data_IF_291816659701
#
_entry.id   IF_291816659701
#
_cell.length_a   1.000
_cell.length_b   1.000
_cell.length_c   1.000
_cell.angle_alpha   90.00
_cell.angle_beta   90.00
_cell.angle_gamma   90.00
#
_symmetry.space_group_name_H-M   'P 1'
#
loop_
_entity.id
_entity.type
_entity.pdbx_description
1 polymer ?
#
# COMPACT_ATOMS: atom_id res chain seq x y z
N UNK A 1 6.49 -1.04 -18.20
CA UNK A 1 6.67 -0.23 -17.65
C UNK A 1 7.84 -0.49 -16.97
N UNK A 2 8.88 0.47 -17.27
CA UNK A 2 10.29 0.90 -16.93
C UNK A 2 10.92 1.70 -15.41
N UNK A 3 10.86 0.69 -14.79
CA UNK A 3 11.76 0.75 -13.89
C UNK A 3 12.64 0.00 -13.54
N UNK A 4 13.59 0.26 -12.02
CA UNK A 4 14.63 -0.73 -11.90
C UNK A 4 14.66 -0.47 -9.96
N UNK A 5 14.44 -1.18 -9.74
CA UNK A 5 14.80 -1.74 -8.04
C UNK A 5 15.61 -1.80 -7.33
N UNK A 6 16.32 -0.96 -6.61
CA UNK A 6 17.41 -1.29 -6.00
C UNK A 6 17.29 -1.57 -4.28
N UNK A 7 17.84 -2.30 -3.32
CA UNK A 7 17.89 -2.23 -1.95
C UNK A 7 19.07 -1.20 -1.33
N UNK A 8 18.62 -0.07 -0.57
CA UNK A 8 19.19 1.13 -0.06
C UNK A 8 19.19 1.05 1.42
N UNK A 9 20.65 1.00 1.48
CA UNK A 9 21.57 1.77 2.71
C UNK A 9 20.25 2.23 4.32
N UNK A 10 19.39 2.00 4.93
CA UNK A 10 18.61 2.66 5.89
C UNK A 10 19.31 3.87 6.26
N UNK A 11 20.61 4.13 6.51
CA UNK A 11 21.26 5.25 7.42
C UNK A 11 21.30 6.23 6.14
N UNK A 12 21.21 5.94 4.89
CA UNK A 12 21.63 6.71 3.75
C UNK A 12 20.16 7.05 3.65
N UNK A 13 19.23 6.47 3.53
CA UNK A 13 18.39 6.72 3.67
C UNK A 13 17.33 7.72 4.51
N UNK A 14 17.47 7.38 5.65
CA UNK A 14 17.41 8.40 7.18
C UNK A 14 17.80 9.33 6.79
N UNK A 15 19.06 9.87 6.68
CA UNK A 15 19.88 11.39 6.74
C UNK A 15 19.47 11.58 5.25
N UNK A 16 19.16 11.40 4.12
CA UNK A 16 18.41 11.91 2.90
C UNK A 16 17.22 12.44 2.91
N UNK A 17 16.34 11.59 3.49
CA UNK A 17 14.64 12.52 3.38
C UNK A 17 14.37 12.71 4.73
N UNK A 18 15.13 13.00 5.99
CA UNK A 18 14.52 13.25 7.60
C UNK A 18 13.63 12.26 8.03
N UNK A 19 14.05 10.84 7.64
CA UNK A 19 12.93 9.95 7.97
C UNK A 19 12.69 10.04 9.31
N UNK A 20 11.40 10.10 10.46
CA UNK A 20 12.03 10.22 11.66
C UNK A 20 12.99 10.84 12.23
N UNK A 21 13.07 12.18 12.07
CA UNK A 21 14.67 12.90 11.78
C UNK A 21 13.94 13.53 13.43
N UNK A 22 12.89 14.03 14.26
CA UNK A 22 12.14 14.24 15.35
C UNK A 22 11.85 13.48 16.45
N UNK A 23 12.29 12.24 16.16
CA UNK A 23 12.02 10.73 17.00
C UNK A 23 13.14 10.60 18.18
N UNK A 24 12.89 10.91 19.11
CA UNK A 24 14.25 10.16 20.47
C UNK A 24 14.40 8.82 19.53
N UNK A 25 15.83 8.44 19.79
CA UNK A 25 16.37 6.76 18.88
C UNK A 25 15.38 5.70 19.50
N UNK A 26 15.27 5.82 20.90
CA UNK A 26 14.76 4.71 21.74
C UNK A 26 13.31 4.54 21.17
N UNK A 27 12.41 5.74 20.79
CA UNK A 27 11.07 5.52 19.97
C UNK A 27 11.08 5.29 19.20
N UNK A 28 12.25 4.99 17.76
CA UNK A 28 12.18 4.65 16.64
C UNK A 28 12.16 3.20 16.03
N UNK A 29 12.38 2.61 17.46
CA UNK A 29 12.61 0.96 17.19
C UNK A 29 11.20 0.09 16.56
N UNK A 30 10.12 0.63 16.77
CA UNK A 30 8.79 -0.12 16.21
C UNK A 30 8.26 0.39 14.64
N UNK A 31 9.01 1.52 14.01
CA UNK A 31 8.99 2.45 12.87
C UNK A 31 10.44 2.12 11.96
N UNK A 32 11.65 1.27 12.49
CA UNK A 32 12.43 0.97 11.91
C UNK A 32 11.78 0.25 10.66
N UNK A 33 11.99 0.26 9.52
CA UNK A 33 11.42 -0.65 7.96
C UNK A 33 13.10 -1.14 7.77
N UNK A 34 12.88 -2.57 7.80
CA UNK A 34 13.88 -3.89 7.57
C UNK A 34 14.40 -3.60 6.53
N UNK A 35 13.64 -3.20 5.26
CA UNK A 35 14.08 -2.95 4.02
C UNK A 35 13.91 -1.70 3.30
N UNK A 36 14.33 -0.69 2.80
CA UNK A 36 14.15 -0.17 1.91
C UNK A 36 14.62 0.13 0.68
N UNK A 37 13.56 0.11 -0.30
CA UNK A 37 13.91 -0.11 -1.84
C UNK A 37 13.50 0.85 -2.05
N UNK A 38 14.74 1.35 -3.27
CA UNK A 38 14.60 2.36 -4.36
C UNK A 38 14.14 2.17 -5.85
N UNK A 39 13.21 3.08 -6.48
CA UNK A 39 12.65 3.14 -7.84
C UNK A 39 13.60 3.90 -8.56
N UNK A 40 14.00 3.30 -10.01
CA UNK A 40 14.60 4.57 -10.59
C UNK A 40 14.03 4.15 -11.86
N UNK A 41 13.22 4.95 -12.62
CA UNK A 41 12.53 5.00 -13.35
C UNK A 41 13.37 5.53 -14.62
N UNK A 42 12.57 4.66 -15.80
CA UNK A 42 13.53 5.12 -17.06
C UNK A 42 12.78 5.84 -18.19
N UNK A 43 13.36 7.29 -18.45
CA UNK A 43 12.88 7.88 -18.85
C UNK A 43 12.36 7.95 -20.75
N UNK A 44 13.08 6.40 -21.40
CA UNK A 44 12.66 6.05 -22.07
C UNK A 44 11.32 5.66 -22.41
N UNK A 45 10.78 5.42 -21.26
CA UNK A 45 9.05 5.27 -21.12
C UNK A 45 8.30 6.51 -21.01
N UNK A 46 7.65 7.14 -21.98
CA UNK A 46 6.40 8.29 -22.19
C UNK A 46 6.02 8.90 -20.96
N UNK A 47 5.49 7.95 -20.18
CA UNK A 47 5.08 8.27 -19.07
C UNK A 47 6.02 8.76 -18.07
N UNK A 48 6.90 8.48 -17.97
CA UNK A 48 8.31 8.52 -16.87
C UNK A 48 8.91 9.58 -16.94
N UNK A 49 9.01 10.04 -18.69
CA UNK A 49 9.52 11.32 -19.32
C UNK A 49 8.26 12.21 -18.85
N UNK A 50 6.85 12.53 -19.25
CA UNK A 50 6.28 13.23 -18.36
C UNK A 50 6.27 13.67 -17.31
N UNK A 51 6.25 12.70 -16.37
CA UNK A 51 6.49 13.12 -14.86
C UNK A 51 7.74 13.90 -14.50
N UNK A 52 8.60 13.46 -15.22
CA UNK A 52 10.37 14.01 -15.56
C UNK A 52 10.16 15.58 -15.96
N UNK A 53 9.33 15.61 -16.71
CA UNK A 53 8.94 17.15 -17.48
C UNK A 53 7.87 18.40 -16.50
N UNK A 54 7.04 17.22 -15.98
CA UNK A 54 6.06 17.98 -14.80
C UNK A 54 7.23 18.52 -13.70
N UNK A 55 7.81 17.51 -12.81
CA UNK A 55 8.67 17.53 -11.94
C UNK A 55 9.63 19.00 -12.37
N UNK A 56 10.17 18.90 -13.56
CA UNK A 56 11.06 20.28 -14.04
C UNK A 56 10.06 21.44 -13.79
N UNK A 57 8.95 21.71 -14.09
CA UNK A 57 8.29 22.94 -14.47
C UNK A 57 7.84 23.17 -13.47
N UNK A 58 7.28 22.32 -12.14
CA UNK A 58 6.62 22.51 -11.56
C UNK A 58 7.00 22.69 -10.09
N UNK A 59 8.16 21.47 -9.56
CA UNK A 59 8.98 21.17 -8.85
C UNK A 59 8.17 20.14 -8.24
N UNK A 60 8.63 19.12 -7.27
CA UNK A 60 8.50 18.14 -6.58
C UNK A 60 7.91 18.42 -5.06
N UNK A 61 7.22 18.05 -4.09
CA UNK A 61 6.84 17.92 -3.36
C UNK A 61 7.51 16.51 -2.86
N UNK A 62 7.86 16.11 -2.08
CA UNK A 62 7.79 14.90 -1.04
C UNK A 62 7.36 14.52 -0.06
N UNK A 63 6.45 13.26 -0.03
CA UNK A 63 5.20 12.93 1.02
C UNK A 63 5.42 11.40 1.55
N UNK A 64 5.11 10.95 2.07
CA UNK A 64 4.75 9.36 3.14
C UNK A 64 3.45 9.02 2.77
N UNK A 65 3.29 7.82 2.53
CA UNK A 65 2.08 7.12 1.79
C UNK A 65 1.59 5.91 2.43
N UNK A 66 1.23 5.27 3.66
CA UNK A 66 0.99 4.20 4.16
C UNK A 66 -0.63 3.36 3.28
N UNK A 67 -0.34 2.46 2.85
CA UNK A 67 -1.52 1.28 2.68
C UNK A 67 -1.70 -0.14 2.90
N UNK A 68 -2.66 -0.38 2.70
CA UNK A 68 -2.81 -2.27 2.43
C UNK A 68 -1.62 -2.70 1.94
N UNK A 69 -1.67 -4.26 1.82
CA UNK A 69 -0.71 -5.11 1.06
C UNK A 69 -1.45 -5.19 -0.04
N UNK A 70 -2.36 -5.56 -0.37
CA UNK A 70 -3.10 -5.86 -1.42
C UNK A 70 -2.89 -4.33 -2.43
N UNK A 71 -2.92 -3.22 -2.29
CA UNK A 71 -3.03 -1.91 -2.71
C UNK A 71 -1.72 -2.01 -3.72
N UNK A 72 -0.44 -2.57 -2.78
CA UNK A 72 0.95 -2.26 -3.43
C UNK A 72 1.22 -2.53 -4.83
N UNK A 73 0.60 -3.66 -5.10
CA UNK A 73 0.83 -4.35 -6.32
C UNK A 73 0.21 -3.76 -7.56
N UNK A 74 -1.01 -3.02 -7.29
CA UNK A 74 -1.97 -2.31 -8.48
C UNK A 74 -1.02 -0.67 -7.99
N UNK A 75 -0.40 -0.48 -7.14
CA UNK A 75 0.12 1.52 -7.20
C UNK A 75 1.31 1.07 -7.62
N UNK A 76 2.29 -0.21 -7.78
CA UNK A 76 3.93 -0.01 -8.06
C UNK A 76 3.77 -0.62 -9.85
N UNK A 77 2.64 -1.93 -9.65
CA UNK A 77 2.97 -2.52 -11.13
C UNK A 77 1.81 -2.74 -12.13
N UNK A 78 0.72 -1.89 -11.01
CA UNK A 78 -0.33 -1.89 -12.18
C UNK A 78 -0.76 -0.30 -12.89
N UNK A 79 -1.88 0.45 -12.24
CA UNK A 79 -2.30 1.76 -12.76
C UNK A 79 -1.81 3.07 -12.45
N UNK A 80 -0.77 2.89 -11.19
CA UNK A 80 -0.41 3.53 -10.30
C UNK A 80 -1.55 4.02 -9.26
N UNK A 81 -1.10 5.34 -9.15
CA UNK A 81 -2.31 5.86 -7.62
C UNK A 81 -3.31 6.20 -8.80
N UNK A 82 -4.53 5.19 -9.03
CA UNK A 82 -5.42 5.29 -10.09
C UNK A 82 -6.94 6.19 -9.22
N UNK A 83 -7.14 7.13 -9.72
CA UNK A 83 -8.42 7.97 -9.29
C UNK A 83 -9.80 6.81 -8.93
N UNK A 84 -9.89 5.68 -9.39
CA UNK A 84 -11.30 4.68 -9.14
C UNK A 84 -10.86 4.05 -8.15
N UNK A 85 -9.79 4.15 -7.54
CA UNK A 85 -9.51 3.65 -5.91
C UNK A 85 -9.41 4.87 -4.70
N UNK A 86 -9.69 6.25 -5.04
CA UNK A 86 -10.04 6.76 -3.95
C UNK A 86 -10.88 6.36 -3.10
N UNK A 87 -11.19 6.73 -1.86
CA UNK A 87 -12.07 6.46 -1.11
C UNK A 87 -13.58 7.60 -0.90
N UNK A 88 -14.36 7.11 -1.23
CA UNK A 88 -15.53 8.19 -1.49
C UNK A 88 -15.74 9.08 -0.27
N UNK A 89 -15.34 8.74 0.77
CA UNK A 89 -15.37 9.29 2.83
C UNK A 89 -13.75 9.51 2.79
N UNK A 90 -12.94 10.75 2.27
CA UNK A 90 -12.13 11.77 2.07
C UNK A 90 -12.30 13.06 2.98
N UNK A 91 -11.81 12.67 3.70
CA UNK A 91 -11.85 13.67 5.14
C UNK A 91 -11.66 15.49 4.70
N UNK A 92 -10.45 15.35 3.77
CA UNK A 92 -10.24 16.78 3.27
C UNK A 92 -10.80 16.73 1.49
N UNK A 93 -11.56 16.24 1.20
CA UNK A 93 -12.05 16.36 -0.30
C UNK A 93 -11.30 14.91 -0.90
N UNK A 94 -11.40 14.50 -2.07
CA UNK A 94 -11.17 13.63 -2.92
C UNK A 94 -9.68 13.81 -3.32
N UNK A 95 -9.09 12.90 -3.28
CA UNK A 95 -7.87 13.07 -3.53
C UNK A 95 -6.46 11.76 -2.78
N UNK A 96 -5.43 11.87 -3.34
CA UNK A 96 -4.21 10.62 -2.94
C UNK A 96 -3.78 11.51 -1.75
N UNK A 97 -3.71 10.88 -0.46
CA UNK A 97 -3.07 11.18 1.15
C UNK A 97 -1.92 11.16 1.18
N UNK A 98 -1.11 12.04 1.59
CA UNK A 98 0.49 11.90 1.81
C UNK A 98 0.83 12.68 3.11
N UNK A 99 1.79 12.81 3.85
CA UNK A 99 1.98 13.45 4.86
C UNK A 99 3.72 13.79 4.65
N UNK A 100 4.08 15.05 4.99
CA UNK A 100 5.60 15.05 5.06
C UNK A 100 6.64 14.83 6.24
N UNK A 101 5.52 14.64 7.47
CA UNK A 101 5.91 13.33 8.54
C UNK A 101 5.61 12.33 8.42
N UNK A 102 6.25 11.56 8.19
CA UNK A 102 6.58 9.93 8.44
C UNK A 102 5.65 9.43 9.29
N UNK A 103 5.51 10.18 10.70
CA UNK A 103 5.01 9.43 11.49
C UNK A 103 3.47 9.42 11.27
N UNK A 104 3.07 10.33 10.81
CA UNK A 104 1.37 10.73 10.03
C UNK A 104 0.79 9.65 9.61
N UNK A 105 1.94 8.83 8.47
CA UNK A 105 1.65 7.94 7.12
C UNK A 105 1.31 6.21 7.89
N UNK A 106 2.82 6.63 9.01
CA UNK A 106 2.76 4.99 9.72
C UNK A 106 1.56 4.34 10.35
N UNK A 107 0.64 5.85 10.80
CA UNK A 107 -0.88 4.90 11.47
C UNK A 107 -1.60 4.29 10.45
N UNK A 108 -1.22 4.51 9.18
CA UNK A 108 -2.01 3.78 7.58
C UNK A 108 -1.55 2.49 7.00
N UNK A 109 -0.35 2.06 7.74
CA UNK A 109 0.89 1.18 7.82
C UNK A 109 -0.10 -0.22 7.63
N UNK A 110 -0.75 -1.19 6.95
CA UNK A 110 -1.57 -2.33 7.93
C UNK A 110 -0.35 -3.87 7.44
N UNK A 111 0.61 -4.34 8.62
CA UNK A 111 1.24 -5.49 8.85
C UNK A 111 -0.40 -6.96 7.77
N UNK A 112 0.15 -7.22 6.56
CA UNK A 112 -0.98 -8.06 6.14
C UNK A 112 -0.20 -9.92 5.54
N UNK A 113 -0.89 -10.24 5.14
CA UNK A 113 -0.57 -11.51 4.74
C UNK A 113 0.29 -10.86 3.38
N UNK A 114 1.58 -11.80 3.33
CA UNK A 114 2.54 -11.64 2.02
C UNK A 114 2.88 -12.73 1.33
N UNK A 115 3.91 -13.18 0.40
CA UNK A 115 4.35 -14.47 -0.36
C UNK A 115 5.43 -14.94 1.24
N UNK A 116 4.53 -16.17 1.40
CA UNK A 116 5.15 -17.14 2.05
C UNK A 116 6.28 -17.39 2.17
N UNK A 117 7.05 -17.48 1.18
CA UNK A 117 8.42 -17.88 0.67
C UNK A 117 8.98 -16.58 0.13
N UNK A 118 8.93 -15.14 0.56
CA UNK A 118 9.46 -14.20 0.62
C UNK A 118 10.66 -13.97 1.74
N UNK A 119 11.91 -13.27 1.03
CA UNK A 119 13.12 -13.34 2.23
C UNK A 119 13.04 -12.29 3.06
N UNK A 120 11.12 -11.35 3.07
CA UNK A 120 11.10 -11.09 4.58
C UNK A 120 9.79 -11.23 4.79
N UNK A 121 9.69 -13.51 4.99
CA UNK A 121 8.36 -13.83 5.48
C UNK A 121 7.51 -13.39 5.27
N UNK A 122 6.70 -14.35 5.34
CA UNK A 122 4.95 -14.69 5.19
C UNK A 122 3.75 -13.05 5.74
N UNK A 123 4.53 -12.04 6.49
CA UNK A 123 3.92 -11.24 6.63
C UNK A 123 4.84 -9.81 7.01
N UNK A 124 4.10 -8.82 6.03
CA UNK A 124 5.18 -7.53 6.08
C UNK A 124 3.79 -6.56 6.30
N UNK A 125 4.24 -4.94 6.48
CA UNK A 125 3.54 -3.83 5.96
C UNK A 125 4.31 -2.88 5.34
N UNK A 126 4.00 -1.82 4.41
CA UNK A 126 4.67 -1.22 3.67
C UNK A 126 4.37 0.29 3.69
N UNK A 127 5.22 1.09 3.66
CA UNK A 127 5.11 2.58 3.48
C UNK A 127 5.90 3.19 2.18
N UNK A 128 5.51 3.75 1.62
CA UNK A 128 6.27 4.69 0.25
C UNK A 128 6.28 5.99 0.81
N UNK A 129 7.70 6.40 -0.06
CA UNK A 129 7.89 7.32 0.16
C UNK A 129 7.72 8.08 -1.47
N UNK A 130 6.96 9.16 -2.08
CA UNK A 130 6.97 9.78 -2.84
C UNK A 130 7.50 10.84 -3.09
N UNK A 131 7.49 11.18 -4.71
CA UNK A 131 7.69 12.32 -5.36
C UNK A 131 6.25 12.64 -5.61
N UNK A 132 6.20 14.03 -5.51
CA UNK A 132 4.25 14.47 -5.78
C UNK A 132 4.35 16.14 -6.76
N UNK A 133 4.14 16.05 -7.72
CA UNK A 133 4.39 17.37 -8.62
C UNK A 133 3.61 18.08 -7.90
N UNK A 134 4.24 19.43 -7.83
CA UNK A 134 3.79 20.44 -7.37
C UNK A 134 2.94 21.68 -7.74
N UNK A 135 1.80 21.51 -8.47
CA UNK A 135 0.65 21.81 -9.02
C UNK A 135 -0.60 22.61 -8.53
N UNK A 136 -1.36 23.12 -8.89
CA UNK A 136 -2.72 24.15 -8.03
C UNK A 136 -3.78 22.80 -8.11
N UNK A 137 -3.16 21.24 -8.62
CA UNK A 137 -3.71 20.05 -7.95
C UNK A 137 -3.34 19.57 -6.91
N UNK A 138 -2.27 19.57 -6.30
CA UNK A 138 -1.78 19.22 -4.84
C UNK A 138 -1.74 20.25 -3.93
N UNK A 139 -2.70 19.62 -2.45
CA UNK A 139 -2.95 21.13 -1.74
C UNK A 139 -1.80 20.49 -0.40
N UNK A 140 -1.54 21.30 0.56
CA UNK A 140 -0.94 20.83 1.59
C UNK A 140 -1.20 21.67 2.71
N UNK A 141 -1.13 21.21 4.27
CA UNK A 141 -1.35 22.00 5.46
C UNK A 141 -0.62 22.84 5.39
N UNK A 142 -0.85 24.05 5.91
CA UNK A 142 0.45 25.37 5.79
C UNK A 142 0.29 25.50 7.41
N UNK A 143 1.44 25.03 8.39
CA UNK A 143 0.99 26.01 9.60
C UNK A 143 1.01 27.15 9.72
N UNK A 144 -0.59 28.02 9.64
CA UNK A 144 -0.38 29.02 10.24
C UNK A 144 -0.19 29.45 11.20
N UNK A 145 1.61 29.94 11.27
CA UNK A 145 1.77 30.92 12.71
C UNK A 145 1.54 32.10 12.46
N UNK A 146 1.08 32.40 13.49
CA UNK A 146 0.62 34.06 13.46
C UNK A 146 1.72 35.54 13.31
N UNK A 147 2.79 34.37 12.73
CA UNK A 147 4.36 35.66 13.37
C UNK A 147 5.08 36.00 11.95
N UNK A 148 5.57 34.50 10.91
CA UNK A 148 5.59 34.63 10.34
C UNK A 148 5.77 35.09 8.84
N UNK A 149 6.14 36.52 8.96
CA UNK A 149 6.64 37.52 7.96
C UNK A 149 7.32 36.79 6.77
N UNK A 150 6.61 37.07 5.13
CA UNK A 150 7.06 36.28 4.39
C UNK A 150 8.56 36.48 4.02
N UNK A 151 9.92 35.81 3.82
CA UNK A 151 10.70 35.88 3.61
C UNK A 151 10.65 34.88 2.56
N UNK A 152 10.67 35.67 1.39
CA UNK A 152 10.41 35.45 -0.14
C UNK A 152 9.12 35.11 -0.29
N UNK A 153 8.07 35.71 -1.32
CA UNK A 153 6.96 35.07 -2.58
C UNK A 153 7.16 33.45 -2.50
N UNK A 154 6.82 32.24 -2.03
CA UNK A 154 6.46 31.41 -2.57
C UNK A 154 6.09 30.91 -4.39
N UNK A 155 6.57 30.31 -4.87
CA UNK A 155 5.99 30.17 -6.06
C UNK A 155 4.61 30.00 -6.27
N UNK A 156 4.39 29.04 -5.29
CA UNK A 156 2.67 28.13 -4.97
C UNK A 156 1.77 29.26 -4.35
N UNK A 157 1.03 30.08 -5.10
CA UNK A 157 -0.09 30.72 -4.28
C UNK A 157 -0.90 29.83 -3.66
N UNK A 158 -1.31 29.93 -2.36
CA UNK A 158 -1.72 28.58 -1.54
C UNK A 158 -3.15 29.34 -1.60
N UNK A 159 -4.42 27.82 -1.48
CA UNK A 159 -5.77 28.08 -1.42
C UNK A 159 -6.21 27.80 -0.23
N UNK A 160 -7.82 28.39 0.03
CA UNK A 160 -8.54 27.36 0.57
C UNK A 160 -8.64 26.26 1.11
N UNK A 161 -8.40 25.36 0.48
CA UNK A 161 -7.85 24.07 0.38
C UNK A 161 -7.06 23.45 0.89
N UNK A 162 -5.64 24.33 1.04
CA UNK A 162 -4.67 24.47 1.74
C UNK A 162 -4.61 24.75 3.29
N UNK A 163 -5.68 25.74 3.43
CA UNK A 163 -5.86 25.98 4.50
C UNK A 163 -6.77 24.90 5.67
N UNK A 164 -7.33 24.25 4.81
CA UNK A 164 -8.29 23.13 5.29
C UNK A 164 -7.31 22.21 6.06
N UNK A 165 -6.39 21.60 5.39
CA UNK A 165 -5.37 20.47 5.70
C UNK A 165 -4.68 20.85 6.75
N UNK A 166 -4.45 19.99 7.72
CA UNK A 166 -3.63 19.93 8.87
C UNK A 166 -2.34 20.27 8.29
N UNK A 167 -1.54 20.35 9.28
CA UNK A 167 0.07 20.62 9.10
C UNK A 167 0.43 19.15 8.61
N UNK A 168 1.37 19.21 8.20
CA UNK A 168 2.43 18.15 6.93
C UNK A 168 1.04 17.60 6.28
N UNK A 169 -0.22 17.29 6.22
CA UNK A 169 -1.00 16.67 5.02
C UNK A 169 -0.55 17.42 3.74
N UNK A 170 -0.91 16.05 3.00
CA UNK A 170 -0.75 16.56 1.52
C UNK A 170 -1.32 16.09 0.44
N UNK A 171 -2.26 16.78 -0.18
CA UNK A 171 -3.06 15.57 -0.79
C UNK A 171 -3.06 16.24 -2.83
N UNK A 172 -2.94 14.92 -3.46
CA UNK A 172 -2.51 15.42 -4.63
C UNK A 172 -4.29 14.92 -5.25
N UNK A 173 -4.68 14.91 -5.97
CA UNK A 173 -6.15 15.26 -7.24
C UNK A 173 -5.38 14.33 -8.15
N UNK A 174 -4.41 14.78 -8.01
CA UNK A 174 -3.81 13.62 -10.02
C UNK A 174 -2.93 12.32 -9.57
N UNK A 175 -3.48 11.73 -9.85
CA UNK A 175 -2.45 9.99 -9.49
C UNK A 175 -1.37 9.98 -11.05
N UNK A 176 -1.56 10.79 -11.82
CA UNK A 176 -0.46 11.02 -12.84
C UNK A 176 0.94 11.74 -12.49
N UNK A 177 0.65 12.54 -10.98
CA UNK A 177 1.68 13.44 -10.17
C UNK A 177 2.43 13.04 -9.38
N UNK A 178 1.72 11.76 -9.14
CA UNK A 178 2.44 11.32 -7.97
C UNK A 178 3.64 9.81 -8.59
N UNK A 179 4.77 9.90 -8.05
CA UNK A 179 5.61 8.37 -8.30
C UNK A 179 6.51 7.56 -6.92
N UNK A 180 6.19 7.06 -6.76
CA UNK A 180 6.47 6.04 -5.44
C UNK A 180 8.24 6.23 -5.91
N UNK A 181 8.79 6.98 -4.91
CA UNK A 181 10.35 6.90 -5.13
C UNK A 181 11.21 5.85 -4.27
N UNK A 182 10.56 5.75 -2.71
CA UNK A 182 11.18 4.27 -2.12
C UNK A 182 10.04 3.45 -1.33
N UNK A 183 10.12 2.70 -1.71
CA UNK A 183 8.86 1.62 -0.65
C UNK A 183 10.07 1.01 0.96
N UNK A 184 9.47 1.38 1.80
CA UNK A 184 9.92 0.97 3.37
C UNK A 184 9.19 -0.17 3.61
N UNK A 185 9.78 -1.81 3.90
CA UNK A 185 9.06 -3.06 4.11
C UNK A 185 9.28 -3.15 5.52
N UNK A 186 8.32 -3.42 6.74
CA UNK A 186 8.54 -3.80 7.80
C UNK A 186 7.66 -4.92 8.33
N UNK A 187 9.07 -6.02 8.61
CA UNK A 187 8.60 -7.74 8.64
C UNK A 187 7.65 -7.73 9.72
N UNK A 188 6.51 -8.35 9.93
CA UNK A 188 6.18 -8.80 11.35
C UNK A 188 7.00 -9.85 11.72
N UNK A 189 7.50 -9.40 12.84
CA UNK A 189 8.58 -10.22 13.67
C UNK A 189 8.18 -11.07 14.56
N UNK A 190 6.53 -10.82 14.69
CA UNK A 190 5.86 -12.41 15.86
C UNK A 190 5.80 -13.27 15.61
N UNK A 191 6.23 -13.96 14.44
CA UNK A 191 6.18 -15.24 14.11
C UNK A 191 7.56 -16.23 14.38
N UNK A 192 8.81 -14.94 14.23
CA UNK A 192 9.84 -15.59 14.15
C UNK A 192 10.26 -15.89 15.69
N UNK A 193 10.00 -15.73 16.53
CA UNK A 193 10.07 -16.19 18.18
C UNK A 193 9.18 -17.01 18.22
N UNK A 194 8.70 -17.58 17.72
CA UNK A 194 7.59 -18.93 18.53
C UNK A 194 7.95 -19.93 17.94
N UNK A 195 8.70 -20.20 16.87
CA UNK A 195 9.58 -21.11 16.18
C UNK A 195 11.11 -21.63 16.51
N UNK A 196 11.38 -20.52 17.14
CA UNK A 196 12.70 -20.98 18.30
C UNK A 196 12.68 -21.17 19.75
N UNK A 197 11.12 -20.92 20.44
CA UNK A 197 10.83 -21.44 21.46
C UNK A 197 10.05 -23.06 21.58
N UNK A 198 10.13 -23.56 20.36
CA UNK A 198 9.67 -24.64 20.11
C UNK A 198 10.54 -25.42 19.53
N UNK A 199 11.64 -25.56 19.37
CA UNK A 199 12.66 -26.80 19.26
C UNK A 199 13.30 -26.43 20.41
N UNK A 200 13.44 -26.41 21.35
CA UNK A 200 14.81 -26.08 22.79
C UNK A 200 13.66 -27.06 23.77
N UNK A 201 12.96 -27.04 23.74
CA UNK A 201 12.23 -27.99 25.04
C UNK A 201 11.70 -29.55 24.51
N UNK A 202 12.96 -30.27 24.40
CA UNK A 202 13.20 -31.42 25.20
C UNK A 202 14.31 -31.54 26.07
N UNK A 203 14.11 -32.38 27.43
CA UNK A 203 14.81 -32.87 27.87
C UNK A 203 15.16 -32.04 29.23
N UNK A 204 14.49 -31.93 30.33
CA UNK A 204 14.65 -31.87 31.49
C UNK A 204 13.36 -31.93 32.53
N UNK A 205 13.08 -33.29 32.92
CA UNK A 205 12.04 -33.42 33.95
C UNK A 205 12.90 -34.70 35.00
N UNK A 206 13.12 -33.57 35.68
CA UNK A 206 13.70 -33.92 37.33
C UNK A 206 13.07 -33.77 38.38
N UNK A 207 12.48 -34.66 38.98
CA UNK A 207 11.59 -34.32 40.10
C UNK A 207 12.11 -33.63 40.99
N UNK A 208 11.65 -32.47 41.86
CA UNK A 208 11.86 -32.43 43.34
C UNK A 208 10.51 -31.78 44.18
N UNK A 209 10.17 -32.57 44.62
CA UNK A 209 9.51 -32.09 45.96
C UNK A 209 9.80 -31.42 46.96
N UNK A 210 9.05 -30.49 47.65
CA UNK A 210 8.98 -30.30 48.80
C UNK A 210 8.06 -29.01 49.10
N UNK A 211 7.52 -29.14 49.83
CA UNK A 211 7.17 -27.99 51.16
C UNK A 211 5.84 -28.48 51.48
N UNK A 212 5.51 -28.14 52.50
CA UNK A 212 4.40 -27.63 53.94
C UNK A 212 3.09 -27.11 53.83
N UNK A 213 2.45 -27.61 54.34
CA UNK A 213 1.36 -27.36 55.40
C UNK A 213 1.56 -26.25 56.25
N UNK A 214 0.16 -26.06 56.28
CA UNK A 214 -0.30 -25.16 57.31
C UNK A 214 -0.20 -23.60 57.97
N UNK A 215 -1.22 -23.19 57.97
CA UNK A 215 -2.21 -22.48 58.72
C UNK A 215 -3.44 -21.99 58.58
N UNK A 216 -4.38 -22.29 59.01
CA UNK A 216 -5.95 -22.13 59.07
C UNK A 216 -6.44 -20.68 59.52
N UNK A 217 -7.23 -20.02 59.14
CA UNK A 217 -8.56 -19.99 60.14
C UNK A 217 -9.71 -19.21 58.88
N UNK A 218 -10.69 -20.08 58.81
CA UNK A 218 -12.03 -20.01 58.93
C UNK A 218 -12.89 -18.37 59.05
N UNK A 219 -13.51 -18.22 57.89
CA UNK A 219 -15.47 -17.96 57.56
C UNK A 219 -15.92 -18.27 56.69
N UNK A 220 -17.03 -19.13 57.03
CA UNK A 220 -17.99 -19.16 55.41
C UNK A 220 -18.90 -17.96 54.98
N UNK A 221 -18.95 -17.58 53.60
CA UNK A 221 -20.28 -17.96 53.65
C UNK A 221 -20.38 -18.35 52.52
N UNK A 222 -21.86 -18.65 51.48
CA UNK A 222 -22.04 -19.78 50.66
C UNK A 222 -22.35 -18.55 49.61
N UNK A 223 -22.70 -18.93 48.36
CA UNK A 223 -23.71 -19.21 47.23
C UNK A 223 -23.14 -19.30 46.11
N UNK A 224 -23.69 -20.80 45.60
CA UNK A 224 -23.53 -21.46 44.19
C UNK A 224 -23.06 -21.61 43.09
N UNK A 225 -22.04 -22.75 43.23
CA UNK A 225 -22.17 -23.45 41.71
C UNK A 225 -23.25 -23.94 41.09
N UNK A 226 -23.64 -23.68 39.65
CA UNK A 226 -24.28 -24.58 39.10
C UNK A 226 -23.65 -25.00 38.02
N UNK A 227 -22.75 -25.89 37.64
CA UNK A 227 -22.10 -26.83 36.25
C UNK A 227 -23.40 -27.05 35.94
N UNK A 228 -23.51 -27.02 34.41
CA UNK A 228 -23.95 -27.72 33.61
C UNK A 228 -23.58 -27.66 31.89
N UNK A 229 -22.22 -28.54 31.73
CA UNK A 229 -22.42 -28.54 30.49
C UNK A 229 -23.37 -29.55 29.88
N UNK A 230 -23.49 -28.99 28.74
CA UNK A 230 -23.96 -30.13 27.80
C UNK A 230 -23.86 -29.83 26.40
N UNK A 231 -22.58 -30.39 25.75
CA UNK A 231 -22.60 -30.34 23.81
C UNK A 231 -23.47 -31.41 23.83
N UNK A 232 -23.94 -31.06 22.61
CA UNK A 232 -24.98 -31.49 22.00
C UNK A 232 -24.26 -30.88 20.46
N UNK A 233 -24.08 -31.91 19.52
CA UNK A 233 -23.54 -31.57 18.24
C UNK A 233 -25.33 -31.00 17.35
N UNK A 234 -24.45 -30.43 15.92
CA UNK A 234 -25.33 -30.44 15.12
C UNK A 234 -24.68 -30.23 13.68
N UNK A 235 -23.75 -30.82 13.10
CA UNK A 235 -23.28 -29.58 11.64
C UNK A 235 -24.07 -30.07 10.62
N UNK A 236 -24.71 -29.02 9.41
CA UNK A 236 -25.00 -28.94 8.45
C UNK A 236 -25.90 -27.58 8.22
N UNK A 237 -25.11 -26.19 8.11
CA UNK A 237 -25.55 -26.33 6.73
C UNK A 237 -24.31 -25.13 6.03
N UNK A 238 -23.88 -25.36 5.32
CA UNK A 238 -23.21 -24.43 4.06
C UNK A 238 -24.30 -23.54 3.67
N UNK A 239 -24.01 -21.97 3.99
CA UNK A 239 -24.27 -20.98 2.39
C UNK A 239 -23.47 -20.17 2.30
N UNK A 240 -23.12 -20.47 1.47
CA UNK A 240 -21.85 -19.73 0.37
C UNK A 240 -22.76 -17.93 0.12
N UNK A 241 -22.36 -17.01 0.32
CA UNK A 241 -22.93 -15.63 0.51
C UNK A 241 -22.79 -15.16 -1.18
N UNK A 242 -23.62 -14.80 -1.64
CA UNK A 242 -23.56 -14.24 -2.54
C UNK A 242 -22.61 -14.24 -3.67
N UNK A 243 -22.95 -15.35 -4.30
CA UNK A 243 -22.29 -15.90 -6.10
C UNK A 243 -22.38 -15.17 -6.93
N UNK A 244 -21.65 -13.75 -7.55
CA UNK A 244 -22.19 -13.27 -8.77
C UNK A 244 -23.56 -13.49 -9.83
N UNK A 245 -24.21 -12.52 -9.53
CA UNK A 245 -25.59 -12.29 -10.71
C UNK A 245 -24.94 -12.40 -11.72
N UNK A 246 -23.68 -11.57 -11.55
CA UNK A 246 -22.94 -11.09 -12.80
C UNK A 246 -22.06 -12.47 -13.72
N UNK A 247 -22.35 -13.49 -12.95
CA UNK A 247 -21.45 -14.44 -13.49
C UNK A 247 -22.65 -15.39 -14.38
N UNK A 248 -23.68 -15.37 -13.29
CA UNK A 248 -25.50 -16.15 -14.04
C UNK A 248 -25.75 -15.06 -15.33
N UNK A 249 -25.88 -13.57 -15.28
CA UNK A 249 -25.89 -13.07 -16.46
C UNK A 249 -24.87 -12.99 -17.49
N UNK A 250 -23.54 -13.43 -17.67
CA UNK A 250 -22.73 -13.54 -18.41
C UNK A 250 -22.68 -14.81 -19.04
N UNK A 251 -23.23 -15.89 -18.24
CA UNK A 251 -23.47 -17.88 -18.98
C UNK A 251 -24.96 -17.24 -19.77
N UNK A 252 -25.90 -16.32 -19.50
CA UNK A 252 -26.96 -16.35 -20.41
C UNK A 252 -26.29 -15.49 -21.28
N UNK A 253 -25.90 -14.82 -21.64
CA UNK A 253 -25.34 -13.58 -22.38
C UNK A 253 -24.89 -14.35 -23.27
N UNK A 254 -23.77 -15.22 -22.83
CA UNK A 254 -23.19 -16.28 -24.07
C UNK A 254 -23.95 -17.22 -24.93
N UNK A 255 -24.75 -17.74 -23.92
CA UNK A 255 -25.77 -18.67 -24.40
C UNK A 255 -26.61 -18.32 -25.69
N UNK A 256 -27.47 -16.79 -25.26
CA UNK A 256 -28.02 -16.37 -26.29
C UNK A 256 -26.87 -15.86 -27.21
N UNK A 257 -25.69 -15.89 -27.71
CA UNK A 257 -25.03 -15.27 -28.51
C UNK A 257 -24.53 -16.57 -29.42
N UNK A 258 -24.67 -18.13 -28.97
CA UNK A 258 -24.52 -19.11 -29.50
C UNK A 258 -25.97 -19.87 -30.20
N UNK A 259 -27.08 -19.01 -29.32
CA UNK A 259 -28.41 -19.54 -29.92
C UNK A 259 -28.83 -18.30 -30.86
N UNK A 260 -28.41 -17.38 -31.02
CA UNK A 260 -28.69 -16.04 -32.58
C UNK A 260 -27.71 -16.44 -33.58
N UNK A 261 -26.96 -17.44 -34.00
CA UNK A 261 -26.48 -17.55 -35.03
C UNK A 261 -25.78 -16.74 -35.73
N UNK A 262 -24.57 -15.94 -34.84
CA UNK A 262 -23.83 -14.64 -35.68
C UNK A 262 -22.86 -15.26 -36.18
N UNK A 263 -23.48 -14.88 -37.74
CA UNK A 263 -22.41 -15.64 -38.85
C UNK A 263 -20.86 -14.76 -39.19
N UNK A 264 -20.62 -13.87 -38.50
CA UNK A 264 -19.65 -13.43 -38.86
C UNK A 264 -18.41 -13.18 -38.28
N UNK A 265 -17.71 -14.57 -37.63
CA UNK A 265 -16.37 -14.85 -37.14
C UNK A 265 -15.92 -16.01 -38.23
N UNK A 266 -16.12 -16.15 -39.29
CA UNK A 266 -15.36 -16.87 -40.27
C UNK A 266 -14.90 -16.42 -41.64
N UNK A 267 -14.47 -15.09 -42.00
CA UNK A 267 -13.54 -14.27 -42.88
C UNK A 267 -11.90 -14.06 -42.31
N UNK A 268 -11.31 -15.76 -42.21
CA UNK A 268 -9.53 -15.50 -42.30
C UNK A 268 -9.54 -15.57 -43.67
N UNK A 269 -9.28 -14.18 -44.29
CA UNK A 269 -8.67 -13.50 -45.38
C UNK A 269 -7.28 -13.59 -46.04
N UNK A 270 -6.85 -14.75 -46.36
CA UNK A 270 -5.38 -14.75 -47.03
C UNK A 270 -5.28 -13.67 -48.31
N UNK A 271 -4.21 -12.86 -47.81
CA UNK A 271 -3.76 -12.16 -49.37
C UNK A 271 -2.11 -11.88 -48.62
N UNK A 272 -1.58 -12.80 -50.01
CA UNK A 272 -0.39 -12.93 -50.06
C UNK A 272 -0.30 -12.06 -51.91
N UNK A 273 0.92 -11.08 -52.22
CA UNK A 273 1.52 -11.36 -53.36
C UNK A 273 0.96 -10.19 -53.96
N UNK A 274 1.67 -9.22 -54.15
CA UNK A 274 2.21 -8.43 -55.79
C UNK A 274 1.62 -7.79 -56.91
N UNK A 275 1.67 -6.32 -56.60
CA UNK A 275 1.91 -5.64 -58.12
C UNK A 275 3.05 -4.48 -57.69
N UNK A 276 4.54 -5.05 -58.11
CA UNK A 276 5.35 -4.31 -58.99
C UNK A 276 4.87 -3.34 -59.54
N UNK A 277 4.75 -2.02 -59.41
CA UNK A 277 4.96 -0.61 -60.79
C UNK A 277 5.07 0.48 -60.32
N UNK A 278 6.01 1.69 -60.74
CA UNK A 278 6.43 2.71 -61.12
C UNK A 278 7.43 3.30 -59.81
N UNK A 279 8.34 3.16 -60.60
CA UNK A 279 9.61 3.78 -60.88
C UNK A 279 9.72 4.46 -62.51
N UNK A 280 9.50 5.90 -62.90
CA UNK A 280 10.55 6.72 -64.35
C UNK A 280 9.25 7.43 -64.83
N UNK A 281 10.16 8.34 -64.66
CA UNK A 281 9.56 9.07 -66.02
C UNK A 281 8.45 9.99 -65.87
N UNK A 282 8.21 11.66 -65.40
CA UNK A 282 9.19 12.31 -66.23
C UNK A 282 9.14 13.96 -65.18
N UNK A 283 10.17 14.47 -64.99
CA UNK A 283 10.61 15.71 -65.63
C UNK A 283 10.00 17.10 -65.35
N UNK A 284 10.64 17.61 -64.75
CA UNK A 284 10.43 19.38 -64.97
C UNK A 284 11.44 19.69 -63.83
#
# INVERSE_FOLDING_TARGET
MGFQVKLKDYKKFEKKTEYLADILDHLKTSQLPTMVFKFKYDSSVAKNAEFDQLIEQFGSLFGYHGSSNDSWNNIIRGRGFANQYISEGCLFGHGFYFSSDSKVSHSFVKIGKWWDRSDFGGRVGCLSACEIVDTDQTHRGIKVSPQSSPKSKPLYQYTEDDKSLPDHYIVSKIGGHIRVKYLLIFQDQTNTMNLNLSSSSTSNNLSNQNNNQNHDNNTNHTINNNNNNNSVNRIKNLIPRQLNIFIVLFILYAIVLVIAGNPWIFSIGTQKKSFKKIVSKLEL
#
